data_IF_847097204249
#
_entry.id   IF_847097204249
#
_cell.length_a   1.000
_cell.length_b   1.000
_cell.length_c   1.000
_cell.angle_alpha   90.00
_cell.angle_beta   90.00
_cell.angle_gamma   90.00
#
_symmetry.space_group_name_H-M   'P 1'
#
loop_
_entity.id
_entity.type
_entity.pdbx_description
1 polymer ?
#
# COMPACT_ATOMS: atom_id res chain seq x y z
N UNK A 1 7.30 3.98 22.55
CA UNK A 1 5.95 3.60 21.91
C UNK A 1 5.95 4.00 20.84
N UNK A 2 5.74 3.53 19.91
CA UNK A 2 5.47 3.72 18.11
C UNK A 2 3.62 4.42 18.52
N UNK A 3 3.77 5.32 17.44
CA UNK A 3 2.85 5.94 17.39
C UNK A 3 1.76 5.83 15.74
N UNK A 4 0.92 5.51 15.69
CA UNK A 4 0.15 4.84 14.60
C UNK A 4 -0.37 6.53 14.07
N UNK A 5 -0.15 6.88 13.10
CA UNK A 5 -0.93 7.57 12.16
C UNK A 5 -1.65 7.45 10.86
N UNK A 6 -2.92 7.12 10.27
CA UNK A 6 -3.76 7.02 9.48
C UNK A 6 -3.93 7.66 8.93
N UNK A 7 -3.82 7.82 7.68
CA UNK A 7 -4.03 8.96 6.54
C UNK A 7 -4.51 8.57 5.67
N UNK A 8 -4.87 9.77 4.83
CA UNK A 8 -5.12 9.10 2.70
C UNK A 8 -4.01 8.75 2.05
N UNK A 9 -3.80 7.52 1.38
CA UNK A 9 -2.60 7.84 0.97
C UNK A 9 -2.20 8.57 -0.64
N UNK A 10 -1.67 8.95 -1.13
CA UNK A 10 -0.72 9.52 -2.26
C UNK A 10 -0.85 8.71 -3.30
N UNK A 11 -0.62 9.27 -4.52
CA UNK A 11 -0.59 8.61 -5.45
C UNK A 11 0.10 8.08 -5.86
N UNK A 12 1.40 8.05 -5.21
CA UNK A 12 2.51 7.45 -4.94
C UNK A 12 2.78 6.56 -4.19
N UNK A 13 2.34 6.70 -3.05
CA UNK A 13 2.13 4.85 -2.22
C UNK A 13 1.19 3.95 -2.80
N UNK A 14 0.23 4.61 -3.32
CA UNK A 14 -0.71 3.55 -4.41
C UNK A 14 0.13 2.13 -4.21
N UNK A 15 1.53 2.23 -5.05
CA UNK A 15 1.98 0.85 -5.10
C UNK A 15 2.75 -0.10 -3.88
N UNK A 16 2.98 0.51 -2.80
CA UNK A 16 3.15 -0.11 -1.66
C UNK A 16 2.03 0.06 -0.91
N UNK A 17 0.81 0.35 -1.44
CA UNK A 17 -0.39 -0.02 -0.50
C UNK A 17 -0.72 -1.15 -1.32
N UNK A 18 -0.79 -1.63 -2.49
CA UNK A 18 -1.20 -2.85 -2.77
C UNK A 18 -0.22 -3.88 -2.95
N UNK A 19 0.99 -3.68 -2.51
CA UNK A 19 1.52 -4.55 -2.72
C UNK A 19 1.48 -5.30 -0.98
N UNK A 20 1.22 -4.46 0.24
CA UNK A 20 0.88 -4.69 1.49
C UNK A 20 -0.78 -5.72 1.25
N UNK A 21 -1.65 -4.98 0.56
CA UNK A 21 -3.01 -5.91 0.03
C UNK A 21 -2.34 -7.05 -0.33
N UNK A 22 -1.38 -7.17 -1.28
CA UNK A 22 -1.66 -8.47 -2.05
C UNK A 22 -1.10 -9.65 -1.16
N UNK A 23 0.00 -9.06 -0.55
CA UNK A 23 0.66 -9.98 0.61
C UNK A 23 -0.41 -10.41 1.79
N UNK A 24 -1.02 -9.58 1.80
CA UNK A 24 -1.79 -9.75 3.21
C UNK A 24 -3.09 -10.90 2.74
N UNK A 25 -3.40 -10.98 1.51
CA UNK A 25 -4.56 -11.98 1.51
C UNK A 25 -4.11 -13.15 0.67
N UNK A 26 -2.55 -12.81 0.22
CA UNK A 26 -1.73 -14.47 0.08
C UNK A 26 -1.31 -15.31 1.28
N UNK A 27 -0.92 -13.97 2.05
CA UNK A 27 -0.49 -15.00 3.33
C UNK A 27 -1.88 -15.69 4.22
N UNK A 28 -2.86 -14.98 4.01
CA UNK A 28 -4.18 -15.06 4.61
C UNK A 28 -5.38 -16.30 4.37
N UNK A 29 -4.74 -16.66 2.58
CA UNK A 29 -5.05 -17.46 1.67
C UNK A 29 -6.05 -18.86 2.50
N UNK A 30 -7.27 -18.94 2.49
CA UNK A 30 -7.66 -20.22 2.99
C UNK A 30 -8.38 -19.67 4.07
N UNK A 31 -7.83 -18.87 5.26
CA UNK A 31 -8.64 -18.43 6.33
C UNK A 31 -9.40 -17.27 6.37
N UNK A 32 -9.11 -16.34 4.99
CA UNK A 32 -10.65 -15.57 4.83
C UNK A 32 -10.42 -15.38 3.80
N UNK A 33 -11.68 -15.27 3.04
CA UNK A 33 -12.40 -15.00 1.79
C UNK A 33 -11.83 -13.55 1.24
N UNK A 34 -10.96 -13.77 0.51
CA UNK A 34 -10.30 -12.00 0.07
C UNK A 34 -12.00 -11.29 -0.61
N UNK A 35 -12.29 -10.45 -0.69
CA UNK A 35 -13.35 -9.43 -0.98
C UNK A 35 -12.81 -9.78 -3.00
N UNK A 36 -13.86 -9.75 -3.86
CA UNK A 36 -13.47 -10.71 -5.06
C UNK A 36 -12.33 -9.83 -5.79
N UNK A 37 -12.59 -8.46 -5.45
CA UNK A 37 -11.60 -7.48 -6.30
C UNK A 37 -9.70 -7.67 -5.58
N UNK A 38 -9.90 -7.66 -4.37
CA UNK A 38 -8.84 -7.65 -3.82
C UNK A 38 -7.09 -8.24 -4.27
N UNK A 39 -7.36 -9.09 -4.70
CA UNK A 39 -6.04 -9.71 -5.43
C UNK A 39 -6.14 -9.85 -6.71
N UNK A 40 -7.07 -8.64 -7.49
CA UNK A 40 -6.96 -8.52 -9.05
C UNK A 40 -6.94 -7.33 -8.96
N UNK A 41 -6.59 -6.46 -8.07
CA UNK A 41 -6.34 -4.98 -7.81
C UNK A 41 -5.43 -4.60 -8.25
N UNK A 42 -4.95 -3.48 -8.76
CA UNK A 42 -4.04 -2.82 -9.33
C UNK A 42 -3.95 -1.34 -8.88
N UNK A 43 -2.51 -0.67 -9.18
CA UNK A 43 -2.76 0.44 -8.66
C UNK A 43 -3.20 1.75 -9.97
N UNK A 44 -3.62 1.22 -10.51
CA UNK A 44 -5.05 1.93 -11.34
C UNK A 44 -6.53 1.95 -11.21
N UNK A 45 -7.06 0.66 -10.65
CA UNK A 45 -7.87 0.33 -9.91
C UNK A 45 -7.91 1.29 -8.45
N UNK A 46 -7.09 1.60 -7.89
CA UNK A 46 -6.71 2.28 -6.26
C UNK A 46 -7.30 3.28 -7.09
N UNK A 47 -6.45 4.31 -7.70
CA UNK A 47 -6.42 5.15 -8.37
C UNK A 47 -7.99 5.74 -8.95
N UNK A 48 -8.13 4.91 -9.54
CA UNK A 48 -9.83 4.98 -9.74
C UNK A 48 -10.77 5.24 -8.92
N UNK A 49 -10.80 4.30 -7.65
CA UNK A 49 -11.53 4.46 -6.48
C UNK A 49 -11.21 5.87 -5.66
N UNK A 50 -10.16 6.50 -5.79
CA UNK A 50 -9.82 7.66 -4.85
C UNK A 50 -10.86 8.29 -6.04
N UNK A 51 -10.35 8.15 -7.55
CA UNK A 51 -11.42 9.34 -7.73
C UNK A 51 -12.99 9.40 -7.93
N UNK A 52 -13.64 8.17 -7.67
CA UNK A 52 -15.11 7.89 -7.33
C UNK A 52 -15.37 8.09 -6.51
N UNK A 53 -14.19 8.79 -5.12
CA UNK A 53 -14.72 9.61 -4.16
C UNK A 53 -14.93 8.30 -2.96
N UNK A 54 -13.99 7.62 -3.53
CA UNK A 54 -13.66 5.96 -2.25
C UNK A 54 -12.08 6.66 -1.21
N UNK A 55 -11.88 6.08 -0.69
CA UNK A 55 -10.54 5.99 0.04
C UNK A 55 -10.01 5.04 0.00
N UNK A 56 -8.57 5.11 -0.05
CA UNK A 56 -7.65 4.23 0.54
C UNK A 56 -6.43 4.76 1.92
N UNK A 57 -6.42 4.44 2.88
CA UNK A 57 -5.92 4.57 4.00
C UNK A 57 -4.63 3.81 4.28
N UNK A 58 -3.60 4.77 4.57
CA UNK A 58 -2.23 3.69 4.63
C UNK A 58 -2.13 4.28 6.54
N UNK A 59 -1.34 3.14 7.06
CA UNK A 59 -0.95 3.63 8.30
C UNK A 59 0.40 3.83 8.55
N UNK A 60 1.16 4.95 8.98
CA UNK A 60 2.21 5.15 9.35
C UNK A 60 2.91 5.09 10.63
N UNK A 61 4.07 5.07 10.79
CA UNK A 61 4.57 4.89 12.28
C UNK A 61 5.27 6.29 12.31
N UNK A 62 4.68 7.24 13.08
CA UNK A 62 4.74 9.23 13.38
C UNK A 62 6.57 9.24 13.72
N UNK A 63 7.16 7.92 14.37
CA UNK A 63 8.01 8.13 14.98
C UNK A 63 9.37 7.20 14.37
N UNK A 64 8.88 6.74 13.03
CA UNK A 64 10.02 6.65 11.84
C UNK A 64 9.87 7.36 10.70
N UNK A 65 9.62 9.03 11.47
CA UNK A 65 10.11 9.65 10.27
C UNK A 65 11.18 9.23 9.04
N UNK A 66 10.54 9.33 7.78
CA UNK A 66 11.47 9.37 6.76
C UNK A 66 12.22 7.76 6.47
N UNK A 67 11.68 7.03 6.81
CA UNK A 67 12.56 5.73 6.54
C UNK A 67 12.29 5.02 5.09
N UNK A 68 10.89 5.24 4.61
CA UNK A 68 10.64 4.73 3.75
C UNK A 68 10.73 5.71 1.94
N UNK A 69 12.06 6.25 2.59
CA UNK A 69 12.77 7.29 0.89
C UNK A 69 13.13 6.12 0.07
N UNK A 70 12.39 5.16 -0.83
CA UNK A 70 12.64 4.67 -2.07
C UNK A 70 13.98 3.49 -1.95
N UNK A 71 13.31 2.61 -2.27
CA UNK A 71 14.72 1.43 -2.75
C UNK A 71 14.89 1.98 -3.94
N UNK A 72 15.72 3.10 -4.21
CA UNK A 72 16.48 3.97 -5.37
C UNK A 72 17.69 2.57 -5.61
N UNK A 73 17.35 1.85 -6.25
CA UNK A 73 18.64 0.97 -6.80
C UNK A 73 19.27 1.53 -8.16
N UNK A 74 20.36 2.41 -7.75
CA UNK A 74 21.18 3.07 -8.13
C UNK A 74 21.78 1.60 -8.64
N UNK A 75 21.81 1.08 -9.93
CA UNK A 75 22.52 0.87 -10.84
C UNK A 75 23.61 0.88 -11.02
N UNK A 76 24.93 0.63 -10.77
CA UNK A 76 26.25 0.79 -10.75
C UNK A 76 26.50 0.51 -11.66
N UNK A 77 27.09 1.40 -12.92
CA UNK A 77 27.73 0.37 -14.37
C UNK A 77 29.52 0.22 -13.85
N UNK A 78 29.61 -0.64 -14.10
CA UNK A 78 31.00 -0.94 -13.85
C UNK A 78 31.21 -2.67 -14.86
#
# INVERSE_FOLDING_TARGET
MSRIAITHATPDELSDALSVIHASFATLGGKIDPPSAALEETTESLLRRIDRGGAVLVARDAMRGNCWRGVRRTKARG
#
